data_IF_561717046835
#
_entry.id   IF_561717046835
#
_cell.length_a   1.000
_cell.length_b   1.000
_cell.length_c   1.000
_cell.angle_alpha   90.00
_cell.angle_beta   90.00
_cell.angle_gamma   90.00
#
_symmetry.space_group_name_H-M   'P 1'
#
loop_
_entity.id
_entity.type
_entity.pdbx_description
1 polymer ?
#
# COMPACT_ATOMS: atom_id res chain seq x y z
N UNK A 1 -7.39 -7.75 25.91
CA UNK A 1 -7.14 -8.12 26.94
C UNK A 1 -5.51 -7.76 27.03
N UNK A 2 -4.41 -7.89 26.35
CA UNK A 2 -3.12 -7.21 26.36
C UNK A 2 -3.10 -5.52 26.73
N UNK A 3 -4.26 -5.07 26.28
CA UNK A 3 -4.04 -3.30 26.27
C UNK A 3 -4.86 -3.20 27.76
N UNK A 4 -5.59 -3.88 28.50
CA UNK A 4 -6.15 -4.18 30.00
C UNK A 4 -5.03 -4.51 30.78
N UNK A 5 -4.60 -5.32 30.48
CA UNK A 5 -3.27 -5.63 31.25
C UNK A 5 -1.77 -4.35 31.37
N UNK A 6 -2.21 -4.00 30.15
CA UNK A 6 -0.80 -2.54 29.91
C UNK A 6 -1.16 -1.69 30.91
N UNK A 7 -2.54 -1.25 30.91
CA UNK A 7 -3.27 0.12 31.63
C UNK A 7 -3.24 -0.97 32.81
N UNK A 8 -3.33 -1.90 33.44
CA UNK A 8 -3.68 -2.45 34.99
C UNK A 8 -2.28 -1.78 35.20
N UNK A 9 -1.13 -2.80 34.55
CA UNK A 9 1.04 -2.52 35.03
C UNK A 9 1.21 -0.75 35.44
N UNK A 10 0.59 0.09 34.35
CA UNK A 10 0.35 1.59 34.20
C UNK A 10 -0.54 2.19 35.48
N UNK A 11 -1.32 1.57 35.85
CA UNK A 11 -2.22 2.42 36.82
C UNK A 11 -1.74 1.80 38.34
N UNK A 12 -0.72 0.81 38.34
CA UNK A 12 -0.11 0.29 39.52
C UNK A 12 1.20 0.46 39.76
N UNK A 13 2.11 0.90 38.73
CA UNK A 13 3.37 1.65 39.15
C UNK A 13 3.24 2.76 39.93
N UNK A 14 1.79 3.89 38.98
CA UNK A 14 1.46 5.01 39.71
C UNK A 14 0.48 4.88 41.09
N UNK A 15 0.53 3.82 41.65
CA UNK A 15 -0.40 3.37 42.97
C UNK A 15 -2.03 3.74 42.95
N UNK A 16 -2.67 3.87 41.68
CA UNK A 16 -3.73 4.20 41.42
C UNK A 16 -4.15 2.49 41.94
N UNK A 17 -3.99 1.50 41.26
CA UNK A 17 -4.18 0.38 41.61
C UNK A 17 -2.96 -0.73 42.66
N UNK A 18 -3.94 -1.62 43.32
CA UNK A 18 -2.68 -2.27 44.06
C UNK A 18 -1.96 -2.97 43.01
N UNK A 19 -0.68 -3.45 43.45
CA UNK A 19 0.01 -4.15 42.53
C UNK A 19 -0.46 -5.26 42.30
N UNK A 20 -0.63 -6.37 43.60
CA UNK A 20 -1.18 -7.10 43.59
C UNK A 20 -2.25 -7.90 42.19
N UNK A 21 -3.37 -6.55 41.82
CA UNK A 21 -4.43 -6.89 41.24
C UNK A 21 -3.80 -6.34 40.01
N UNK A 22 -2.64 -5.85 39.32
CA UNK A 22 -2.40 -5.97 38.36
C UNK A 22 -1.63 -7.15 37.71
N UNK A 23 -0.80 -7.78 38.70
CA UNK A 23 -0.08 -8.72 38.42
C UNK A 23 -1.53 -9.92 38.14
N UNK A 24 -2.14 -10.03 38.78
CA UNK A 24 -3.47 -11.26 38.59
C UNK A 24 -4.13 -10.81 37.48
N UNK A 25 -4.39 -9.98 37.02
CA UNK A 25 -5.04 -9.16 35.64
C UNK A 25 -4.25 -9.91 34.79
N UNK A 26 -2.65 -9.37 34.83
CA UNK A 26 -1.42 -9.78 33.41
C UNK A 26 -1.47 -11.07 33.69
N UNK A 27 -1.34 -11.92 34.43
CA UNK A 27 -0.65 -13.39 34.74
C UNK A 27 -2.56 -14.42 33.82
N UNK A 28 -4.11 -13.64 34.28
CA UNK A 28 -5.11 -13.98 32.96
C UNK A 28 -5.29 -13.60 32.19
N UNK A 29 -4.48 -12.71 31.10
CA UNK A 29 -4.25 -11.67 30.52
C UNK A 29 -4.55 -12.56 28.76
N UNK A 30 -4.95 -13.63 28.78
CA UNK A 30 -4.94 -14.66 27.93
C UNK A 30 -6.19 -15.64 27.63
N UNK A 31 -6.31 -15.98 26.14
CA UNK A 31 -7.79 -16.24 25.53
C UNK A 31 -8.49 -17.33 26.23
N UNK A 32 -7.59 -17.63 26.86
CA UNK A 32 -8.44 -19.24 27.75
C UNK A 32 -9.12 -18.82 28.84
N UNK A 33 -9.09 -17.47 28.96
CA UNK A 33 -10.15 -17.40 30.14
C UNK A 33 -11.43 -16.15 29.64
N UNK A 34 -10.89 -16.33 28.77
CA UNK A 34 -12.90 -15.63 27.45
C UNK A 34 -12.44 -16.54 26.71
N UNK A 35 -13.43 -17.72 26.56
CA UNK A 35 -14.02 -18.53 25.85
C UNK A 35 -15.11 -17.59 24.91
N UNK A 36 -14.83 -17.92 23.39
CA UNK A 36 -15.86 -17.08 22.48
C UNK A 36 -17.30 -17.60 22.83
N UNK A 37 -17.65 -19.01 23.23
CA UNK A 37 -18.69 -19.50 23.42
C UNK A 37 -19.49 -18.38 24.63
N UNK A 38 -18.92 -18.30 25.76
CA UNK A 38 -19.32 -17.54 26.72
C UNK A 38 -19.23 -16.36 26.81
N UNK A 39 -18.42 -15.53 25.79
CA UNK A 39 -18.76 -14.06 25.64
C UNK A 39 -20.20 -13.93 24.33
N UNK A 40 -20.36 -14.86 23.34
CA UNK A 40 -21.38 -15.13 22.82
C UNK A 40 -22.56 -14.81 23.26
N UNK A 41 -22.37 -15.78 24.54
CA UNK A 41 -23.46 -16.31 25.50
C UNK A 41 -24.31 -15.06 26.43
N UNK A 42 -22.44 -14.13 26.53
CA UNK A 42 -22.96 -12.97 27.75
C UNK A 42 -23.23 -11.76 26.61
N UNK A 43 -22.57 -11.95 25.71
CA UNK A 43 -23.01 -10.97 24.75
C UNK A 43 -24.61 -10.40 24.32
N UNK A 44 -25.63 -11.63 24.20
CA UNK A 44 -26.88 -11.93 23.81
C UNK A 44 -27.82 -10.99 25.26
N UNK A 45 -27.19 -11.56 26.24
CA UNK A 45 -27.71 -10.91 27.81
C UNK A 45 -27.31 -9.36 27.57
N UNK A 46 -25.65 -9.13 27.64
CA UNK A 46 -25.58 -7.59 28.00
C UNK A 46 -26.01 -6.80 26.99
N UNK A 47 -25.54 -6.64 25.50
CA UNK A 47 -25.25 -6.42 24.57
C UNK A 47 -24.71 -5.28 24.17
N UNK A 48 -23.55 -6.00 24.88
CA UNK A 48 -22.36 -4.44 24.48
C UNK A 48 -21.01 -5.55 24.67
N UNK A 49 -20.21 -5.20 23.21
CA UNK A 49 -19.61 -5.82 22.66
C UNK A 49 -18.37 -5.92 24.06
N UNK A 50 -17.84 -4.54 24.68
CA UNK A 50 -16.44 -4.86 25.76
C UNK A 50 -17.34 -5.13 26.51
N UNK A 51 -18.26 -5.02 27.26
CA UNK A 51 -18.77 -5.35 28.81
C UNK A 51 -18.81 -6.66 28.65
N UNK A 52 -19.35 -7.27 27.90
CA UNK A 52 -19.52 -9.19 27.99
C UNK A 52 -18.46 -9.61 27.78
N UNK A 53 -17.37 -9.36 27.10
CA UNK A 53 -15.78 -9.73 27.62
C UNK A 53 -15.50 -9.50 28.66
N UNK A 54 -15.35 -8.20 29.46
CA UNK A 54 -15.01 -7.96 30.53
C UNK A 54 -15.35 -8.87 31.37
N UNK A 55 -16.96 -9.13 31.75
CA UNK A 55 -17.73 -10.20 32.06
C UNK A 55 -17.44 -11.60 32.21
N UNK A 56 -17.33 -11.95 31.07
CA UNK A 56 -16.41 -12.89 31.31
C UNK A 56 -14.94 -13.26 31.90
N UNK A 57 -13.70 -12.53 31.31
CA UNK A 57 -12.61 -12.20 32.02
C UNK A 57 -12.60 -12.09 33.56
N UNK A 58 -13.64 -11.64 34.05
CA UNK A 58 -13.42 -10.88 35.26
C UNK A 58 -14.30 -12.34 36.41
N UNK A 59 -14.56 -13.45 35.93
CA UNK A 59 -14.96 -14.53 36.49
C UNK A 59 -13.80 -15.66 36.69
N UNK A 60 -13.06 -14.98 35.79
CA UNK A 60 -11.45 -15.62 35.88
C UNK A 60 -10.60 -15.19 37.10
N UNK A 61 -10.68 -14.28 37.42
CA UNK A 61 -9.96 -13.41 38.61
C UNK A 61 -10.00 -13.47 39.56
N UNK A 62 -9.11 -13.27 40.75
CA UNK A 62 -9.06 -13.86 41.75
C UNK A 62 -8.77 -12.84 43.45
N UNK A 63 -9.49 -13.22 43.94
CA UNK A 63 -9.21 -12.28 45.72
C UNK A 63 -9.39 -10.56 45.16
N UNK A 64 -10.24 -10.65 44.57
CA UNK A 64 -10.55 -9.12 44.22
C UNK A 64 -10.21 -8.30 42.97
N UNK A 65 -9.90 -8.75 42.27
CA UNK A 65 -8.56 -8.18 41.27
C UNK A 65 -9.76 -7.88 40.34
N UNK A 66 -11.05 -8.36 40.23
CA UNK A 66 -11.86 -8.21 39.39
C UNK A 66 -12.83 -6.60 39.08
N UNK A 67 -12.32 -5.92 40.61
CA UNK A 67 -12.77 -4.58 40.75
C UNK A 67 -12.21 -3.69 40.41
N UNK A 68 -10.55 -3.91 40.12
CA UNK A 68 -9.78 -3.18 39.00
C UNK A 68 -9.55 -3.34 37.60
N UNK A 69 -10.23 -4.06 37.13
CA UNK A 69 -10.36 -4.32 35.76
C UNK A 69 -11.33 -3.12 34.79
N UNK A 70 -10.37 -2.36 33.81
CA UNK A 70 -10.84 -1.28 33.10
C UNK A 70 -11.12 -0.50 33.91
N UNK A 71 -10.44 0.21 35.00
CA UNK A 71 -10.52 0.87 35.46
C UNK A 71 -10.29 2.62 35.10
N UNK A 72 -11.06 3.50 35.54
CA UNK A 72 -10.77 4.62 34.68
C UNK A 72 -10.72 4.86 33.01
N UNK A 73 -10.94 3.57 32.87
CA UNK A 73 -11.11 3.51 31.33
C UNK A 73 -12.05 3.98 30.42
N UNK A 74 -12.84 4.20 29.08
CA UNK A 74 -14.13 3.57 28.46
C UNK A 74 -13.95 3.01 27.44
N UNK A 75 -14.61 2.09 27.08
CA UNK A 75 -14.89 1.29 25.81
C UNK A 75 -14.29 1.70 24.54
N UNK A 76 -14.23 2.73 23.94
CA UNK A 76 -13.10 3.42 23.53
C UNK A 76 -11.69 3.59 22.78
N UNK A 77 -11.25 3.67 24.38
CA UNK A 77 -9.55 3.58 25.02
C UNK A 77 -9.25 2.64 24.79
N UNK A 78 -10.05 1.32 24.30
CA UNK A 78 -9.63 0.16 24.09
C UNK A 78 -9.63 0.01 22.96
N UNK A 79 -10.87 0.14 22.18
CA UNK A 79 -11.27 -0.08 20.93
C UNK A 79 -10.07 0.46 19.55
N UNK A 80 -10.20 1.76 19.82
CA UNK A 80 -9.21 2.54 19.01
C UNK A 80 -7.62 2.13 19.40
N UNK A 81 -7.35 1.82 20.55
CA UNK A 81 -5.90 0.96 20.68
C UNK A 81 -5.81 -0.35 20.04
N UNK A 82 -6.84 -1.20 20.03
CA UNK A 82 -6.79 -2.14 19.39
C UNK A 82 -6.42 -1.77 17.98
N UNK A 83 -7.31 -1.11 17.47
CA UNK A 83 -7.10 -0.86 15.62
C UNK A 83 -5.88 0.45 15.59
N UNK A 84 -5.32 0.77 16.63
CA UNK A 84 -3.70 1.25 16.47
C UNK A 84 -2.47 0.33 16.62
N UNK A 85 -3.10 -0.80 16.67
CA UNK A 85 -2.31 -1.96 17.35
C UNK A 85 -2.35 -2.99 15.99
N UNK A 86 -3.68 -2.94 15.59
CA UNK A 86 -3.65 -3.69 14.18
C UNK A 86 -2.79 -3.13 13.29
N UNK A 87 -3.15 -1.79 12.74
CA UNK A 87 -2.46 -0.71 11.97
C UNK A 87 -1.42 -1.26 11.94
N UNK A 88 -0.56 -0.76 13.28
CA UNK A 88 1.14 -1.13 13.30
C UNK A 88 1.16 -2.51 13.11
N UNK A 89 0.93 -3.47 13.03
CA UNK A 89 1.04 -4.86 12.78
C UNK A 89 0.92 -4.86 10.85
N UNK A 90 -0.43 -4.32 10.93
CA UNK A 90 0.09 -4.50 9.04
C UNK A 90 1.15 -3.08 8.60
N UNK A 91 1.29 -2.30 8.88
CA UNK A 91 1.98 -1.52 8.78
C UNK A 91 3.67 -2.15 8.49
N UNK A 92 4.02 -2.35 9.33
CA UNK A 92 5.29 -3.74 9.66
C UNK A 92 5.12 -4.20 8.49
N UNK A 93 4.51 -5.08 8.21
CA UNK A 93 3.97 -6.13 7.23
C UNK A 93 3.97 -5.81 5.94
N UNK A 94 3.28 -4.46 5.24
CA UNK A 94 3.30 -3.39 4.07
C UNK A 94 4.77 -3.01 4.17
N UNK A 95 5.33 -2.55 5.12
CA UNK A 95 7.22 -1.94 4.51
C UNK A 95 7.78 -2.88 4.46
N UNK A 96 7.99 -4.41 5.34
CA UNK A 96 8.67 -5.41 4.85
C UNK A 96 8.62 -5.82 3.28
N UNK A 97 7.20 -6.24 2.56
CA UNK A 97 6.88 -6.72 1.59
C UNK A 97 7.20 -5.27 0.57
N UNK A 98 6.93 -3.91 0.74
CA UNK A 98 7.53 -3.14 0.25
C UNK A 98 8.97 -2.95 -0.58
N UNK A 99 9.97 -3.39 0.70
CA UNK A 99 11.39 -2.98 0.82
C UNK A 99 11.68 -4.55 -0.20
N UNK A 100 10.30 -5.87 -0.42
CA UNK A 100 11.03 -7.41 -0.76
C UNK A 100 10.88 -6.61 -2.86
N UNK A 101 9.66 -5.76 -2.82
CA UNK A 101 9.53 -5.58 -4.18
C UNK A 101 10.15 -4.56 -4.45
N UNK A 102 10.85 -3.23 -4.09
CA UNK A 102 12.26 -2.66 -4.38
C UNK A 102 13.14 -3.78 -4.35
N UNK A 103 13.39 -4.50 -3.90
CA UNK A 103 14.82 -4.94 -4.61
C UNK A 103 14.45 -6.02 -5.70
N UNK A 104 13.40 -6.82 -5.40
CA UNK A 104 12.72 -7.26 -7.13
C UNK A 104 13.12 -6.08 -8.15
N UNK A 105 12.32 -4.77 -7.95
CA UNK A 105 12.38 -4.42 -9.00
C UNK A 105 13.89 -2.93 -9.30
N UNK A 106 14.72 -3.67 -8.29
CA UNK A 106 16.12 -3.33 -8.24
C UNK A 106 16.77 -4.36 -8.83
N UNK A 107 16.43 -5.25 -9.06
CA UNK A 107 17.12 -6.44 -9.57
C UNK A 107 16.88 -6.49 -11.04
N UNK A 108 15.42 -6.52 -11.21
CA UNK A 108 14.74 -6.26 -12.67
C UNK A 108 15.35 -4.74 -13.82
N UNK A 109 15.55 -3.59 -13.00
CA UNK A 109 16.06 -2.58 -13.58
C UNK A 109 17.58 -2.78 -14.26
N UNK A 110 18.03 -3.65 -13.23
CA UNK A 110 19.51 -3.98 -13.29
C UNK A 110 19.56 -4.99 -14.87
N UNK A 111 19.20 -6.11 -14.77
CA UNK A 111 19.15 -7.02 -15.46
C UNK A 111 18.45 -6.88 -17.23
N UNK A 112 17.83 -5.40 -17.10
CA UNK A 112 17.24 -5.03 -18.52
C UNK A 112 17.91 -3.52 -18.37
N UNK A 113 19.06 -3.25 -18.38
CA UNK A 113 19.73 -1.72 -18.88
C UNK A 113 20.17 -1.71 -19.96
N UNK A 114 20.50 -2.87 -20.98
CA UNK A 114 20.65 -3.23 -22.26
C UNK A 114 19.55 -3.51 -23.06
N UNK A 115 18.26 -3.75 -22.56
CA UNK A 115 17.28 -4.48 -22.96
C UNK A 115 16.33 -3.26 -23.37
N UNK A 116 16.49 -2.65 -25.07
CA UNK A 116 15.86 -1.83 -25.60
C UNK A 116 14.69 -2.34 -26.15
N UNK A 117 13.62 -0.95 -26.33
CA UNK A 117 12.34 -0.95 -26.35
C UNK A 117 11.97 -0.21 -27.05
N UNK A 118 10.51 0.04 -27.57
CA UNK A 118 10.11 1.40 -27.66
C UNK A 118 9.19 1.97 -26.79
N UNK A 119 9.74 2.76 -26.37
CA UNK A 119 8.86 4.31 -25.57
C UNK A 119 7.44 4.23 -26.03
N UNK A 120 6.55 4.27 -25.63
CA UNK A 120 5.09 4.74 -26.00
C UNK A 120 4.66 6.09 -25.00
N UNK A 121 4.27 6.76 -26.17
CA UNK A 121 3.38 7.92 -25.71
C UNK A 121 1.91 7.94 -26.13
N UNK A 122 0.69 8.51 -25.97
CA UNK A 122 -0.66 8.02 -26.48
C UNK A 122 -0.86 7.18 -27.13
N UNK A 123 0.05 5.93 -26.72
CA UNK A 123 -0.24 4.57 -27.43
C UNK A 123 0.53 4.41 -28.35
N UNK A 124 1.71 5.37 -28.89
CA UNK A 124 2.31 5.84 -30.53
C UNK A 124 3.62 5.11 -30.00
N UNK A 125 4.40 4.60 -30.63
CA UNK A 125 6.02 4.63 -30.67
C UNK A 125 6.69 6.18 -30.57
N UNK A 126 7.38 6.83 -29.73
CA UNK A 126 7.77 7.68 -29.47
C UNK A 126 9.09 7.74 -29.82
N UNK A 127 10.22 6.96 -29.05
CA UNK A 127 11.78 7.10 -28.71
C UNK A 127 12.08 5.51 -28.29
N UNK A 128 13.40 5.32 -28.52
CA UNK A 128 13.95 4.31 -27.85
C UNK A 128 14.04 4.57 -26.84
N UNK A 129 13.78 3.40 -25.89
CA UNK A 129 14.37 3.57 -24.00
C UNK A 129 14.88 1.82 -23.90
N UNK A 130 14.74 1.60 -22.48
CA UNK A 130 15.48 0.60 -22.04
C UNK A 130 14.47 -0.25 -21.03
N UNK A 131 13.91 -1.31 -21.29
CA UNK A 131 13.15 -2.05 -20.27
C UNK A 131 13.53 -1.66 -18.31
N UNK A 132 15.18 -1.43 -18.44
CA UNK A 132 15.49 -0.78 -17.08
C UNK A 132 15.15 0.37 -17.13
N UNK A 133 14.97 1.54 -18.27
CA UNK A 133 14.96 2.98 -17.69
C UNK A 133 12.99 2.77 -17.41
N UNK A 134 11.96 1.92 -18.04
CA UNK A 134 10.81 1.55 -17.28
C UNK A 134 10.86 0.85 -15.87
N UNK A 135 11.52 0.25 -15.76
CA UNK A 135 11.02 -0.22 -14.38
C UNK A 135 11.94 0.32 -13.32
N UNK A 136 12.98 1.55 -13.81
CA UNK A 136 13.65 2.52 -12.76
C UNK A 136 12.51 3.32 -12.06
N UNK A 137 11.51 3.63 -13.40
CA UNK A 137 10.41 4.64 -12.39
C UNK A 137 9.66 4.05 -11.43
N UNK A 138 9.49 2.97 -11.81
CA UNK A 138 8.49 2.03 -10.52
C UNK A 138 9.47 1.40 -9.49
N UNK A 139 10.38 1.59 -9.52
CA UNK A 139 11.76 1.25 -8.01
C UNK A 139 11.52 3.15 -7.43
N UNK A 140 12.00 3.95 -8.60
CA UNK A 140 12.00 5.10 -7.87
C UNK A 140 10.38 5.31 -6.76
N UNK A 141 9.21 5.39 -7.52
CA UNK A 141 7.54 5.33 -6.40
C UNK A 141 8.11 4.91 -5.64
N UNK A 142 8.01 3.23 -5.50
CA UNK A 142 8.29 2.21 -4.98
C UNK A 142 8.64 2.91 -2.96
N UNK A 143 9.92 3.51 -3.90
CA UNK A 143 11.11 4.18 -2.37
C UNK A 143 9.70 5.37 -1.69
N UNK A 144 9.45 5.74 -2.61
CA UNK A 144 8.76 7.08 -2.11
C UNK A 144 7.48 6.62 -1.30
N UNK A 145 6.61 5.42 -1.78
CA UNK A 145 5.81 4.61 -0.69
C UNK A 145 6.26 4.23 0.26
N UNK A 146 7.44 3.67 0.03
CA UNK A 146 7.96 3.28 1.41
C UNK A 146 8.60 4.51 2.62
N UNK A 147 8.79 5.42 1.89
CA UNK A 147 8.80 6.72 3.19
C UNK A 147 7.41 7.42 3.51
N UNK A 148 6.34 7.30 2.74
CA UNK A 148 4.66 7.73 3.26
C UNK A 148 4.18 6.54 4.30
N UNK A 149 4.64 5.33 3.84
CA UNK A 149 3.96 4.26 5.27
C UNK A 149 4.89 4.50 6.82
N UNK A 150 6.21 4.56 6.41
CA UNK A 150 6.87 5.35 7.34
C UNK A 150 6.97 6.60 8.24
N UNK A 151 6.14 7.31 7.19
CA UNK A 151 5.68 8.51 8.10
C UNK A 151 4.27 8.08 8.61
N UNK A 152 3.76 7.84 8.21
CA UNK A 152 2.36 7.25 8.98
C UNK A 152 2.70 6.39 10.20
N UNK A 153 3.50 5.41 9.80
CA UNK A 153 3.72 4.49 11.07
C UNK A 153 4.42 5.29 12.55
N UNK A 154 4.85 6.33 12.22
CA UNK A 154 4.92 7.60 13.15
C UNK A 154 3.91 7.77 14.19
N UNK A 155 2.94 8.31 13.50
CA UNK A 155 1.51 9.10 13.87
C UNK A 155 0.87 7.65 14.50
N UNK A 156 0.68 6.86 13.64
CA UNK A 156 -0.20 5.70 14.33
C UNK A 156 0.44 5.01 15.66
N UNK A 157 1.80 4.99 15.73
CA UNK A 157 2.25 4.99 17.18
C UNK A 157 2.02 5.53 18.23
N UNK A 158 1.58 7.01 17.72
CA UNK A 158 1.38 8.12 18.97
C UNK A 158 -0.49 8.12 18.85
N UNK A 159 -1.45 7.75 18.35
CA UNK A 159 -2.71 7.67 18.55
C UNK A 159 -2.84 6.41 19.44
N UNK A 160 -2.61 6.23 20.28
CA UNK A 160 -2.92 5.59 21.41
C UNK A 160 -3.86 6.28 22.61
N UNK A 161 -5.06 5.74 23.10
CA UNK A 161 -5.95 6.64 23.48
C UNK A 161 -6.51 6.20 24.92
N UNK A 162 -6.24 6.57 26.01
CA UNK A 162 -6.75 6.91 27.26
C UNK A 162 -6.76 7.71 28.07
N UNK A 163 -8.60 8.28 27.65
CA UNK A 163 -8.99 9.45 28.21
C UNK A 163 -10.04 9.38 28.41
N UNK A 164 -10.63 8.12 28.82
CA UNK A 164 -12.39 8.69 29.17
C UNK A 164 -13.15 8.58 28.24
N UNK A 165 -14.32 8.82 28.86
CA UNK A 165 -15.87 9.12 28.69
C UNK A 165 -15.55 10.35 27.38
N UNK A 166 -14.54 11.57 27.45
CA UNK A 166 -15.20 12.82 26.82
C UNK A 166 -13.78 13.72 26.63
N UNK A 167 -12.78 12.62 26.67
CA UNK A 167 -11.00 13.31 26.48
C UNK A 167 -10.51 13.78 27.63
N UNK A 168 -11.09 13.64 29.13
CA UNK A 168 -10.73 14.59 30.27
C UNK A 168 -10.15 13.76 31.23
N UNK A 169 -9.91 12.78 31.31
CA UNK A 169 -9.02 11.73 31.83
C UNK A 169 -9.83 11.68 33.19
N UNK A 170 -11.00 12.30 33.37
CA UNK A 170 -11.77 12.34 34.65
C UNK A 170 -11.52 10.86 35.75
N UNK A 171 -11.41 9.68 34.82
CA UNK A 171 -11.48 8.40 36.44
C UNK A 171 -10.28 8.36 36.29
N UNK A 172 -9.00 9.54 35.41
CA UNK A 172 -7.89 8.68 36.44
C UNK A 172 -7.44 10.06 37.28
N UNK A 173 -8.08 10.90 37.41
CA UNK A 173 -7.38 12.31 37.97
C UNK A 173 -6.18 12.83 37.32
N UNK A 174 -5.07 13.71 37.84
CA UNK A 174 -3.80 14.51 38.01
C UNK A 174 -3.64 12.87 37.35
N UNK A 175 -3.08 12.13 37.44
CA UNK A 175 -2.45 10.80 37.01
C UNK A 175 -2.60 10.24 35.37
N UNK A 176 -3.77 10.92 34.97
CA UNK A 176 -4.22 10.14 33.35
C UNK A 176 -3.29 10.60 32.28
N UNK A 177 -2.67 11.25 32.26
CA UNK A 177 -1.46 11.83 31.30
C UNK A 177 -0.02 10.68 31.43
N UNK A 178 0.01 10.94 32.92
CA UNK A 178 1.18 9.89 32.93
C UNK A 178 1.10 8.54 32.76
N UNK A 179 -0.29 7.79 33.11
CA UNK A 179 -0.69 6.79 33.02
C UNK A 179 -1.50 6.24 31.49
N UNK A 180 -1.69 7.21 30.77
CA UNK A 180 -1.96 7.12 29.29
C UNK A 180 -0.36 7.08 28.76
N UNK A 181 0.82 7.59 29.08
CA UNK A 181 1.94 7.64 28.27
C UNK A 181 2.50 6.29 29.28
N UNK A 182 2.79 5.61 30.00
CA UNK A 182 3.16 4.48 30.71
C UNK A 182 2.47 3.26 29.58
N UNK A 183 0.72 3.23 29.90
CA UNK A 183 -0.06 2.13 28.55
C UNK A 183 1.12 2.24 27.38
N UNK A 184 1.04 3.14 26.70
CA UNK A 184 1.80 3.55 25.09
C UNK A 184 3.11 2.99 25.66
N UNK A 185 4.03 2.60 26.43
CA UNK A 185 5.29 2.21 26.73
C UNK A 185 5.12 0.97 26.32
N UNK A 186 4.20 0.58 27.36
CA UNK A 186 4.02 -1.13 28.03
C UNK A 186 3.79 -1.74 26.72
N UNK A 187 3.00 -1.42 25.56
CA UNK A 187 2.24 -1.52 24.25
C UNK A 187 3.33 -1.37 23.02
N UNK A 188 4.80 -1.19 23.55
CA UNK A 188 5.70 -0.84 22.72
C UNK A 188 5.35 0.61 21.37
N UNK A 189 4.56 1.21 22.02
CA UNK A 189 4.01 2.51 21.26
C UNK A 189 4.69 3.97 21.60
N UNK A 190 4.94 4.79 21.09
CA UNK A 190 5.35 6.35 20.79
C UNK A 190 4.52 7.12 22.37
N UNK A 191 4.86 8.24 22.02
CA UNK A 191 3.77 9.44 23.31
C UNK A 191 3.10 9.81 22.63
N UNK A 192 1.90 9.77 23.49
CA UNK A 192 0.57 9.51 22.80
C UNK A 192 0.12 11.31 22.39
N UNK A 193 -0.64 11.65 21.39
CA UNK A 193 -1.12 13.21 21.04
C UNK A 193 -2.02 13.63 22.55
N UNK A 194 -1.40 14.22 23.60
CA UNK A 194 -2.43 14.53 24.42
C UNK A 194 -3.93 15.16 24.37
N UNK A 195 -3.32 15.73 23.49
CA UNK A 195 -5.28 16.69 23.20
C UNK A 195 -6.17 15.83 22.62
N UNK A 196 -5.25 14.80 21.48
CA UNK A 196 -6.43 13.78 20.60
C UNK A 196 -7.52 13.08 21.65
N UNK A 197 -8.46 12.75 20.99
CA UNK A 197 -9.88 12.17 21.50
C UNK A 197 -9.96 11.62 20.43
N UNK A 198 -11.37 10.64 21.04
CA UNK A 198 -12.16 9.14 19.44
C UNK A 198 -12.85 9.82 18.80
N UNK A 199 -12.60 11.51 18.43
CA UNK A 199 -13.35 12.45 17.62
C UNK A 199 -12.42 12.41 16.21
N UNK A 200 -10.88 12.52 16.69
CA UNK A 200 -9.85 13.17 15.98
C UNK A 200 -9.56 11.97 15.16
N UNK A 201 -9.74 11.45 13.72
CA UNK A 201 -9.89 10.89 12.96
C UNK A 201 -8.86 10.88 12.37
N UNK A 202 -8.27 11.66 11.46
CA UNK A 202 -6.88 12.26 10.72
C UNK A 202 -5.99 11.27 10.13
N UNK A 203 -5.18 10.94 11.82
CA UNK A 203 -4.37 9.91 11.51
C UNK A 203 -4.93 8.69 10.36
N UNK A 204 -6.30 7.84 10.85
CA UNK A 204 -6.60 7.10 10.33
C UNK A 204 -6.74 7.10 8.90
N UNK A 205 -7.40 8.45 8.89
CA UNK A 205 -7.84 8.85 7.63
C UNK A 205 -6.56 9.06 6.36
N UNK A 206 -5.41 9.52 6.93
CA UNK A 206 -4.17 9.86 6.55
C UNK A 206 -3.47 8.30 5.94
N UNK A 207 -3.68 7.28 6.86
CA UNK A 207 -3.03 5.86 6.54
C UNK A 207 -3.87 5.26 5.56
N UNK A 208 -5.31 5.18 5.17
CA UNK A 208 -6.20 4.99 4.57
C UNK A 208 -5.86 5.54 3.06
N UNK A 209 -5.97 6.85 2.76
CA UNK A 209 -5.52 7.70 1.97
C UNK A 209 -3.98 7.33 1.20
N UNK A 210 -3.43 6.89 2.26
CA UNK A 210 -1.78 6.74 1.62
C UNK A 210 -1.62 5.44 1.28
N UNK A 211 -2.74 3.86 1.86
CA UNK A 211 -2.70 2.85 1.05
C UNK A 211 -3.61 3.10 -0.17
N UNK A 212 -4.26 4.16 -0.48
CA UNK A 212 -5.10 4.56 -1.71
C UNK A 212 -3.89 4.75 -2.74
N UNK A 213 -3.53 5.55 -2.39
CA UNK A 213 -1.71 6.36 -3.08
C UNK A 213 -1.45 5.04 -3.83
N UNK A 214 -0.51 4.05 -2.82
CA UNK A 214 0.50 3.18 -2.99
C UNK A 214 -0.63 2.11 -4.24
N UNK A 215 -1.84 2.10 -4.30
CA UNK A 215 -2.45 1.45 -4.36
C UNK A 215 -2.75 1.77 -6.02
N UNK A 216 -2.43 3.45 -6.52
CA UNK A 216 -2.79 3.29 -7.81
C UNK A 216 -1.71 2.79 -8.28
N UNK A 217 -0.19 3.53 -7.68
CA UNK A 217 1.21 2.99 -8.28
C UNK A 217 1.28 1.39 -8.86
N UNK A 218 0.55 0.52 -8.09
CA UNK A 218 0.78 -0.76 -8.33
C UNK A 218 -0.63 -0.85 -9.61
N UNK A 219 -1.61 -0.59 -9.53
CA UNK A 219 -2.75 -0.43 -10.65
C UNK A 219 -2.09 -0.04 -11.78
N UNK A 220 -1.31 0.94 -11.87
CA UNK A 220 -0.07 1.70 -12.78
C UNK A 220 0.70 0.54 -13.66
N UNK A 221 1.31 -0.37 -12.55
CA UNK A 221 2.51 -1.19 -13.01
C UNK A 221 1.50 -2.62 -13.42
N UNK A 222 0.19 -2.75 -12.71
CA UNK A 222 -0.40 -3.62 -13.39
C UNK A 222 -1.25 -3.73 -14.70
N UNK A 223 -1.83 -2.46 -14.98
CA UNK A 223 -2.06 -2.12 -16.64
C UNK A 223 -1.04 -2.02 -17.72
N UNK A 224 -0.10 -0.96 -17.44
CA UNK A 224 1.15 -1.45 -17.69
C UNK A 224 1.84 -3.08 -18.49
N UNK A 225 2.03 -3.98 -17.68
CA UNK A 225 1.71 -5.17 -17.92
C UNK A 225 0.91 -5.95 -18.54
N UNK A 226 -0.11 -5.69 -18.38
CA UNK A 226 -1.10 -6.03 -19.05
C UNK A 226 -1.23 -5.42 -20.96
N UNK A 227 -1.04 -4.62 -21.62
CA UNK A 227 -0.64 -3.72 -22.19
C UNK A 227 0.78 -4.77 -22.71
N UNK A 228 1.91 -4.88 -22.16
CA UNK A 228 2.86 -5.58 -22.86
C UNK A 228 2.63 -7.09 -23.02
N UNK A 229 1.71 -7.38 -22.43
CA UNK A 229 1.80 -9.13 -22.40
C UNK A 229 0.60 -9.46 -24.07
N UNK A 230 -0.31 -7.83 -24.07
CA UNK A 230 -1.14 -8.61 -25.31
C UNK A 230 -0.36 -9.25 -26.50
N UNK A 231 -1.15 -10.04 -27.52
CA UNK A 231 -0.73 -10.81 -28.69
C UNK A 231 0.03 -10.20 -29.06
N UNK A 232 -0.72 -9.08 -29.77
CA UNK A 232 -0.02 -7.74 -30.63
C UNK A 232 1.37 -7.82 -29.71
N UNK A 233 1.69 -6.95 -28.86
CA UNK A 233 2.86 -7.08 -28.03
C UNK A 233 4.02 -7.71 -27.67
N UNK A 234 3.51 -8.45 -26.61
CA UNK A 234 4.28 -9.66 -26.37
C UNK A 234 4.95 -9.43 -25.71
N UNK A 235 5.40 -8.54 -25.57
CA UNK A 235 7.04 -7.49 -24.43
C UNK A 235 7.21 -8.11 -23.16
N UNK A 236 6.02 -8.41 -22.75
CA UNK A 236 6.35 -9.15 -21.21
C UNK A 236 5.34 -10.70 -21.27
N UNK A 237 5.81 -11.28 -20.21
CA UNK A 237 4.45 -12.24 -19.91
C UNK A 237 4.68 -12.90 -18.50
N UNK A 238 3.70 -13.04 -17.96
CA UNK A 238 3.28 -13.83 -16.35
C UNK A 238 3.48 -15.03 -16.60
N UNK A 239 4.76 -15.94 -16.16
CA UNK A 239 4.74 -17.28 -15.97
C UNK A 239 4.69 -17.90 -14.65
N UNK A 240 2.92 -18.38 -15.22
CA UNK A 240 2.64 -19.18 -13.96
C UNK A 240 3.07 -21.06 -14.40
N UNK A 241 4.24 -21.00 -14.56
CA UNK A 241 4.48 -22.23 -14.68
C UNK A 241 3.39 -23.16 -16.19
N UNK A 242 4.08 -24.76 -16.45
CA UNK A 242 4.46 -25.09 -17.54
C UNK A 242 2.89 -25.80 -17.52
N UNK A 243 1.98 -25.98 -15.51
CA UNK A 243 0.74 -26.63 -15.76
C UNK A 243 -0.54 -25.63 -15.33
N UNK A 244 -0.18 -24.39 -15.29
CA UNK A 244 -1.07 -23.35 -14.83
C UNK A 244 -2.08 -23.38 -16.50
N UNK A 245 -3.69 -23.22 -16.35
CA UNK A 245 -4.48 -23.32 -16.87
C UNK A 245 -4.86 -21.94 -17.23
N UNK A 246 -4.29 -21.10 -18.29
CA UNK A 246 -4.53 -19.65 -18.46
C UNK A 246 -6.16 -19.54 -18.73
N UNK A 247 -6.65 -20.97 -19.58
CA UNK A 247 -8.01 -20.47 -20.49
C UNK A 247 -8.37 -21.89 -20.22
N UNK A 248 -9.81 -21.98 -19.88
CA UNK A 248 -10.32 -23.45 -19.97
C UNK A 248 -10.62 -23.94 -21.23
N UNK A 249 -10.74 -23.16 -22.24
CA UNK A 249 -11.39 -23.81 -23.18
C UNK A 249 -9.84 -23.25 -24.75
N UNK A 250 -9.35 -22.41 -24.28
CA UNK A 250 -8.00 -22.23 -25.09
C UNK A 250 -6.54 -22.39 -24.67
N UNK A 251 -5.84 -23.27 -25.03
CA UNK A 251 -4.67 -23.51 -24.62
C UNK A 251 -3.37 -22.73 -24.51
N UNK A 252 -3.62 -21.52 -25.75
CA UNK A 252 -2.36 -20.58 -26.15
C UNK A 252 -3.02 -19.34 -25.69
N UNK A 253 -4.23 -19.15 -24.73
CA UNK A 253 -4.68 -17.95 -24.31
C UNK A 253 -3.90 -17.96 -22.79
N UNK A 254 -2.91 -17.13 -22.59
CA UNK A 254 -2.13 -16.62 -21.73
C UNK A 254 -2.99 -15.50 -20.78
N UNK A 255 -4.02 -15.47 -19.96
CA UNK A 255 -4.48 -13.90 -19.59
C UNK A 255 -3.56 -13.10 -18.24
N UNK A 256 -3.01 -12.48 -18.25
CA UNK A 256 -2.27 -12.02 -17.16
C UNK A 256 -3.11 -11.63 -16.36
N UNK A 257 -3.36 -12.59 -14.84
CA UNK A 257 -3.88 -12.52 -13.63
C UNK A 257 -3.54 -11.57 -12.52
N UNK A 258 -1.90 -11.68 -12.31
CA UNK A 258 -1.68 -10.95 -11.22
C UNK A 258 -1.37 -9.31 -11.62
N UNK A 259 -1.46 -9.17 -13.17
CA UNK A 259 -1.33 -7.48 -13.77
C UNK A 259 -2.81 -6.91 -13.40
N UNK A 260 -3.85 -8.13 -13.82
CA UNK A 260 -4.83 -7.50 -13.66
C UNK A 260 -5.71 -7.67 -12.07
N UNK A 261 -5.19 -8.12 -11.40
CA UNK A 261 -5.44 -8.23 -9.82
C UNK A 261 -4.88 -7.00 -9.36
N UNK A 262 -3.68 -6.46 -9.83
CA UNK A 262 -3.15 -5.17 -9.16
C UNK A 262 -4.26 -3.72 -9.90
N UNK A 263 -4.48 -4.13 -11.24
CA UNK A 263 -6.17 -2.78 -10.97
C UNK A 263 -6.84 -2.60 -10.90
N UNK A 264 -7.36 -4.14 -9.89
CA UNK A 264 -8.53 -4.28 -9.21
C UNK A 264 -8.26 -3.48 -8.16
N UNK A 265 -7.00 -4.01 -6.90
CA UNK A 265 -6.72 -3.67 -6.04
C UNK A 265 -6.94 -2.13 -6.16
N UNK A 266 -6.46 -1.60 -6.81
CA UNK A 266 -6.12 0.28 -7.14
C UNK A 266 -7.65 0.58 -7.36
N UNK A 267 -8.46 -0.08 -8.39
CA UNK A 267 -10.17 0.44 -7.66
C UNK A 267 -10.97 0.01 -6.25
N UNK A 268 -10.44 -0.90 -5.65
CA UNK A 268 -11.30 -1.13 -4.13
C UNK A 268 -10.51 -0.54 -3.40
N UNK A 269 -9.26 -0.64 -2.80
CA UNK A 269 -8.88 0.37 -1.97
C UNK A 269 -9.40 1.88 -1.53
N UNK A 270 -9.41 2.21 -2.95
CA UNK A 270 -9.38 4.19 -2.38
C UNK A 270 -11.05 4.43 -2.43
N UNK A 271 -11.82 3.31 -2.71
CA UNK A 271 -13.38 3.45 -1.80
C UNK A 271 -13.29 3.33 -1.04
N UNK A 272 -12.55 2.25 -0.28
CA UNK A 272 -12.87 1.80 0.93
C UNK A 272 -11.88 3.23 1.87
N UNK A 273 -10.91 3.96 1.09
CA UNK A 273 -10.12 5.19 2.11
C UNK A 273 -10.95 6.24 1.94
N UNK A 274 -12.23 6.61 0.84
CA UNK A 274 -13.29 7.61 0.79
C UNK A 274 -14.66 7.23 2.25
N UNK A 275 -14.55 5.91 2.73
CA UNK A 275 -15.54 5.57 3.29
C UNK A 275 -14.67 6.13 4.68
N UNK A 276 -13.20 5.24 5.38
CA UNK A 276 -12.66 6.04 6.25
C UNK A 276 -12.43 7.19 6.38
N UNK A 277 -12.22 8.10 5.10
CA UNK A 277 -11.99 9.26 5.03
C UNK A 277 -13.62 10.32 5.80
N UNK A 278 -14.71 9.82 5.58
CA UNK A 278 -15.87 10.26 5.78
C UNK A 278 -15.51 10.15 7.42
N UNK A 279 -15.31 8.97 8.34
CA UNK A 279 -14.79 9.64 9.95
C UNK A 279 -14.51 10.82 10.19
N UNK A 280 -13.52 11.46 9.83
CA UNK A 280 -13.23 12.99 10.48
C UNK A 280 -14.18 13.59 10.34
N UNK A 281 -15.45 13.84 9.88
CA UNK A 281 -16.89 14.57 10.30
C UNK A 281 -17.56 13.65 11.48
N UNK A 282 -17.27 14.58 12.87
CA UNK A 282 -17.83 13.65 14.04
C UNK A 282 -18.97 14.66 14.75
N UNK A 283 -19.70 14.55 15.17
CA UNK A 283 -19.97 15.73 15.89
C UNK A 283 -20.24 15.44 17.68
N UNK A 284 -19.66 16.84 18.03
CA UNK A 284 -19.93 16.60 19.42
C UNK A 284 -18.58 16.03 19.66
N UNK A 285 -18.22 15.99 20.90
CA UNK A 285 -16.93 14.90 21.44
C UNK A 285 -16.59 13.41 20.80
N UNK A 286 -17.90 13.04 20.05
CA UNK A 286 -18.03 11.83 19.49
C UNK A 286 -19.49 11.21 18.92
N UNK A 287 -19.24 11.06 17.80
CA UNK A 287 -20.83 10.24 17.22
C UNK A 287 -20.86 8.77 17.06
N UNK A 288 -21.92 7.43 16.47
CA UNK A 288 -21.70 6.48 16.45
C UNK A 288 -21.28 5.85 14.92
N UNK A 289 -21.35 6.79 13.90
CA UNK A 289 -20.84 6.21 12.60
C UNK A 289 -19.19 5.26 12.89
N UNK A 290 -18.61 5.11 11.88
CA UNK A 290 -17.24 4.35 12.09
C UNK A 290 -17.26 3.43 11.14
N UNK A 291 -16.33 3.06 10.85
CA UNK A 291 -15.39 2.73 9.64
C UNK A 291 -14.40 1.41 10.35
N UNK A 292 -14.31 0.73 11.60
CA UNK A 292 -13.45 -0.16 11.90
C UNK A 292 -13.40 -1.29 11.42
N UNK A 293 -14.17 -1.72 10.49
CA UNK A 293 -14.27 -3.05 9.98
C UNK A 293 -13.57 -2.54 8.40
N UNK A 294 -13.57 -1.48 7.75
CA UNK A 294 -13.34 -0.72 6.63
C UNK A 294 -11.64 -0.86 6.90
N UNK A 295 -11.23 -0.10 8.00
CA UNK A 295 -9.69 0.04 8.51
C UNK A 295 -8.99 -1.83 8.34
N UNK A 296 -9.96 -2.73 9.16
CA UNK A 296 -9.44 -3.58 8.46
C UNK A 296 -9.36 -4.76 7.02
N UNK A 297 -10.49 -4.14 6.45
CA UNK A 297 -10.69 -4.60 5.29
C UNK A 297 -9.46 -4.23 4.59
N UNK A 298 -9.21 -2.55 4.71
CA UNK A 298 -8.16 -2.12 3.64
C UNK A 298 -6.87 -2.54 4.03
N UNK A 299 -6.86 -3.06 5.04
CA UNK A 299 -5.41 -3.14 5.59
C UNK A 299 -5.20 -4.52 4.71
N UNK A 300 -5.84 -5.65 5.21
CA UNK A 300 -5.92 -6.90 3.96
C UNK A 300 -5.75 -7.20 2.92
N UNK A 301 -6.88 -5.88 2.30
CA UNK A 301 -6.95 -5.47 0.70
C UNK A 301 -5.35 -5.07 0.10
N UNK A 302 -4.90 -4.32 0.91
CA UNK A 302 -3.17 -3.87 0.75
C UNK A 302 -2.40 -5.06 0.96
N UNK A 303 -2.24 -5.74 1.64
CA UNK A 303 -1.25 -6.99 1.94
C UNK A 303 -1.64 -7.86 0.65
N UNK A 304 -3.08 -8.27 0.26
CA UNK A 304 -3.27 -8.94 -0.89
C UNK A 304 -2.68 -8.19 -2.41
N UNK A 305 -2.71 -7.35 -2.06
CA UNK A 305 -1.85 -6.59 -3.01
C UNK A 305 -0.58 -6.78 -3.31
N UNK A 306 0.13 -6.24 -2.01
CA UNK A 306 1.64 -6.78 -2.42
C UNK A 306 2.35 -8.03 -2.35
N UNK A 307 1.52 -8.72 -1.59
CA UNK A 307 1.68 -10.32 -1.88
C UNK A 307 1.66 -10.79 -3.69
N UNK A 308 0.13 -9.82 -4.08
CA UNK A 308 0.31 -10.50 -5.49
C UNK A 308 1.54 -9.60 -6.33
N UNK A 309 2.10 -8.19 -5.91
CA UNK A 309 2.97 -7.76 -6.61
C UNK A 309 4.37 -8.94 -6.21
N UNK A 310 4.54 -8.93 -5.65
CA UNK A 310 6.04 -9.94 -5.15
C UNK A 310 5.53 -11.20 -6.13
N UNK A 311 4.71 -12.20 -5.94
CA UNK A 311 4.86 -13.31 -6.97
C UNK A 311 4.38 -12.48 -8.55
N UNK A 312 4.26 -11.68 -9.03
CA UNK A 312 4.01 -11.17 -10.13
C UNK A 312 5.29 -10.80 -10.78
N UNK A 313 6.19 -9.98 -9.78
CA UNK A 313 8.06 -9.77 -10.23
C UNK A 313 8.65 -10.57 -10.20
N UNK A 314 8.47 -11.98 -9.32
CA UNK A 314 9.22 -13.14 -9.28
C UNK A 314 8.88 -13.52 -10.50
N UNK A 315 7.56 -13.94 -11.13
CA UNK A 315 7.33 -15.28 -12.49
C UNK A 315 7.33 -13.82 -13.51
N UNK A 316 7.35 -12.64 -13.50
CA UNK A 316 7.52 -11.89 -14.93
C UNK A 316 8.68 -12.46 -15.73
N UNK A 317 8.26 -12.35 -17.46
CA UNK A 317 9.23 -12.87 -18.26
C UNK A 317 9.29 -11.88 -19.39
N UNK A 318 10.70 -11.55 -19.44
CA UNK A 318 11.12 -10.47 -20.21
C UNK A 318 11.44 -10.20 -21.83
N UNK A 319 10.48 -10.71 -22.84
CA UNK A 319 10.48 -11.04 -24.13
C UNK A 319 11.86 -10.21 -24.73
N UNK A 320 13.29 -10.13 -24.69
CA UNK A 320 14.23 -9.08 -25.26
C UNK A 320 13.89 -8.92 -26.39
N UNK A 321 13.48 -10.04 -27.19
CA UNK A 321 14.00 -10.45 -28.77
C UNK A 321 12.60 -9.53 -29.14
N UNK A 322 11.10 -10.04 -28.51
CA UNK A 322 10.15 -9.09 -29.17
C UNK A 322 10.21 -7.51 -28.98
N UNK A 323 10.99 -7.35 -27.68
CA UNK A 323 10.79 -6.29 -27.61
C UNK A 323 12.06 -5.34 -28.64
N UNK A 324 12.47 -6.03 -29.05
CA UNK A 324 13.75 -5.57 -30.21
C UNK A 324 13.05 -5.36 -31.56
N UNK A 325 12.37 -6.27 -31.84
CA UNK A 325 11.18 -6.71 -33.06
C UNK A 325 10.10 -5.27 -33.34
N UNK A 326 9.75 -5.24 -32.18
CA UNK A 326 9.00 -4.22 -31.78
C UNK A 326 9.36 -2.84 -32.25
N UNK A 327 10.79 -2.72 -31.39
CA UNK A 327 11.22 -1.25 -31.95
C UNK A 327 11.61 -0.87 -33.23
N UNK A 328 11.61 -1.94 -34.27
CA UNK A 328 11.84 -2.29 -35.63
C UNK A 328 10.82 -1.87 -36.25
N UNK A 329 9.28 -1.47 -35.67
CA UNK A 329 8.20 -1.65 -36.73
C UNK A 329 8.03 -0.44 -37.88
N UNK A 330 8.30 0.43 -37.08
CA UNK A 330 8.38 1.90 -37.75
C UNK A 330 9.60 2.18 -38.43
N UNK A 331 10.18 1.56 -39.50
CA UNK A 331 11.32 1.28 -40.23
C UNK A 331 12.73 2.35 -39.84
N UNK A 332 12.89 2.27 -38.26
CA UNK A 332 13.79 3.72 -37.79
C UNK A 332 12.89 4.95 -37.70
N UNK A 333 11.65 5.15 -38.16
CA UNK A 333 11.40 6.24 -37.91
C UNK A 333 11.22 6.90 -36.60
N UNK A 334 11.22 6.06 -35.51
CA UNK A 334 11.59 6.09 -34.02
C UNK A 334 13.11 7.05 -33.65
N UNK A 335 13.94 7.39 -34.70
CA UNK A 335 14.99 7.73 -34.25
C UNK A 335 14.55 9.04 -34.85
N UNK A 336 13.77 9.70 -35.87
CA UNK A 336 13.93 10.62 -36.59
C UNK A 336 13.97 11.66 -35.44
N UNK A 337 13.52 12.07 -34.41
CA UNK A 337 14.14 13.38 -33.64
C UNK A 337 15.63 13.12 -33.28
N UNK A 338 16.05 12.20 -33.09
CA UNK A 338 17.69 12.07 -32.58
C UNK A 338 17.96 12.62 -34.20
N UNK A 339 17.98 12.58 -35.16
CA UNK A 339 18.64 12.63 -36.64
C UNK A 339 18.00 14.56 -36.71
N UNK A 340 16.69 14.58 -36.35
CA UNK A 340 16.55 16.27 -36.33
C UNK A 340 17.61 16.96 -35.21
N UNK A 341 17.87 16.67 -34.12
CA UNK A 341 18.61 17.32 -33.47
C UNK A 341 20.41 17.08 -34.02
N UNK A 342 20.59 16.04 -34.31
CA UNK A 342 21.76 15.90 -35.13
C UNK A 342 22.00 17.04 -36.34
N UNK A 343 20.92 17.52 -36.83
CA UNK A 343 21.29 17.90 -37.64
C UNK A 343 20.97 19.16 -37.84
N UNK A 344 20.12 20.02 -36.63
CA UNK A 344 19.88 20.98 -35.92
C UNK A 344 20.99 22.21 -35.27
N UNK A 345 22.31 21.04 -35.32
CA UNK A 345 23.26 21.80 -34.80
C UNK A 345 24.23 22.36 -36.00
N UNK A 346 24.29 21.95 -37.14
CA UNK A 346 24.70 21.85 -38.38
C UNK A 346 23.78 23.42 -39.44
N UNK A 347 22.56 23.11 -39.09
CA UNK A 347 21.90 23.87 -40.12
C UNK A 347 20.81 24.61 -39.54
N UNK A 348 20.75 24.96 -38.15
CA UNK A 348 19.51 25.06 -37.72
C UNK A 348 18.33 24.12 -37.50
N UNK A 349 17.49 24.38 -36.49
CA UNK A 349 16.59 23.55 -35.53
C UNK A 349 15.03 23.57 -36.89
N UNK A 350 14.80 24.99 -37.37
CA UNK A 350 13.59 24.77 -37.74
C UNK A 350 13.97 24.48 -39.09
N UNK A 351 15.32 24.36 -39.87
CA UNK A 351 15.36 23.67 -41.10
C UNK A 351 15.85 22.34 -41.14
N UNK A 352 15.79 21.96 -40.31
CA UNK A 352 16.31 20.39 -39.88
C UNK A 352 14.99 19.78 -39.49
N UNK A 353 13.91 20.19 -38.67
CA UNK A 353 12.55 19.58 -38.87
C UNK A 353 12.04 19.43 -39.69
N UNK A 354 12.28 20.87 -40.46
CA UNK A 354 11.22 20.46 -42.42
C UNK A 354 11.69 19.48 -42.66
N UNK A 355 13.06 19.74 -43.24
CA UNK A 355 13.49 18.56 -43.83
C UNK A 355 13.90 17.31 -43.26
N UNK A 356 13.83 17.07 -42.28
CA UNK A 356 13.32 15.33 -41.50
C UNK A 356 12.11 14.96 -41.69
N UNK A 357 10.93 15.62 -41.59
CA UNK A 357 9.75 16.14 -41.72
C UNK A 357 9.59 15.54 -43.40
N UNK A 358 9.72 15.90 -44.20
CA UNK A 358 9.91 15.38 -45.44
C UNK A 358 10.56 13.92 -46.18
N UNK A 359 11.63 14.33 -45.27
CA UNK A 359 12.25 12.46 -45.58
C UNK A 359 11.34 11.56 -44.80
N UNK A 360 10.61 12.00 -43.68
CA UNK A 360 9.60 11.12 -42.93
C UNK A 360 8.61 10.76 -43.61
N UNK A 361 8.19 11.57 -44.66
CA UNK A 361 6.71 11.55 -44.92
C UNK A 361 6.95 10.54 -46.36
N UNK A 362 8.39 11.10 -46.71
CA UNK A 362 8.58 10.22 -48.27
C UNK A 362 9.28 8.40 -47.88
N UNK A 363 9.63 8.20 -46.47
CA UNK A 363 10.21 6.99 -45.86
C UNK A 363 8.64 5.91 -45.75
N UNK A 364 7.71 6.98 -45.45
CA UNK A 364 6.35 6.38 -45.25
C UNK A 364 5.99 5.62 -46.30
N UNK A 365 5.62 6.76 -47.28
CA UNK A 365 4.59 6.93 -48.86
C UNK A 365 5.65 5.46 -49.12
N UNK A 366 7.00 5.94 -49.28
CA UNK A 366 7.48 4.07 -50.29
C UNK A 366 7.80 3.76 -49.36
N UNK A 367 7.26 3.04 -48.53
CA UNK A 367 7.59 2.12 -47.10
C UNK A 367 8.74 1.63 -47.15
N UNK A 368 9.75 2.54 -46.84
CA UNK A 368 11.19 2.26 -46.91
C UNK A 368 11.47 2.73 -45.61
N UNK A 369 13.05 2.30 -45.12
CA UNK A 369 13.63 3.22 -43.92
C UNK A 369 13.79 4.38 -43.95
N UNK A 370 13.90 4.93 -42.82
CA UNK A 370 14.52 6.34 -42.39
C UNK A 370 16.07 6.17 -43.29
N UNK A 371 16.76 5.81 -42.91
CA UNK A 371 17.99 5.50 -42.68
C UNK A 371 18.28 5.29 -44.68
N UNK A 372 17.69 4.59 -45.45
CA UNK A 372 17.56 4.59 -47.14
C UNK A 372 17.01 5.93 -47.61
N UNK A 373 15.88 6.18 -46.80
CA UNK A 373 15.57 7.52 -47.54
C UNK A 373 16.55 8.61 -47.30
N UNK A 374 16.93 8.68 -46.13
CA UNK A 374 18.45 10.04 -46.21
C UNK A 374 19.45 9.73 -47.11
N UNK A 375 20.05 8.35 -47.22
CA UNK A 375 20.88 7.96 -48.36
C UNK A 375 20.26 8.06 -49.76
N UNK A 376 19.14 8.27 -50.04
CA UNK A 376 18.66 8.42 -50.79
C UNK A 376 18.90 10.36 -51.44
N UNK A 377 18.49 11.18 -50.35
CA UNK A 377 18.79 12.18 -50.52
C UNK A 377 20.11 12.93 -50.65
N UNK A 378 20.94 12.32 -49.82
CA UNK A 378 22.67 12.72 -49.83
C UNK A 378 23.27 12.53 -51.37
N UNK A 379 22.61 11.67 -52.23
CA UNK A 379 23.06 10.84 -53.67
C UNK A 379 22.36 12.72 -54.32
N UNK A 380 21.76 13.16 -53.89
CA UNK A 380 20.96 14.21 -55.01
C UNK A 380 21.10 15.67 -54.93
N UNK A 381 22.07 15.82 -53.91
CA UNK A 381 22.44 17.29 -53.29
C UNK A 381 23.96 17.62 -53.21
N UNK A 382 24.73 16.31 -52.76
CA UNK A 382 25.85 16.73 -53.21
C UNK A 382 26.68 16.12 -54.30
#
# INVERSE_FOLDING_TARGET
>A
MNIEAALARAQASQGIIPEWAAEEITKKAEVRYMPKTEVDAENEFVRHRLVSRLNVWKRSLENGAEEYLHYGATTVDIFDTVLVLQIKASLGILIDDLIEIENLLLKLTKDNIETYMAGRTIGQHALPITFGKKTSTWLAENRRNIERLKAVEEKINRSVILKGAVGTYLGLGSKGIETELLMSQELGLGTPYIADWHGVRDVFAEYALTLALISKSFGRIGDELTLLQMTEIGETLENLGFKAIGSSTMPHKKNPRGPGNLVNFSRIIPRQSEIILDDMVNSFERDQPRSDETLKDISITAELMTDTAIRLLNELEVNKDVMRKNLNITNGLILSQRVTYFLADIIGKDTAESMIHDIAMKAITENISLSDAIKNLSLIHI
#
